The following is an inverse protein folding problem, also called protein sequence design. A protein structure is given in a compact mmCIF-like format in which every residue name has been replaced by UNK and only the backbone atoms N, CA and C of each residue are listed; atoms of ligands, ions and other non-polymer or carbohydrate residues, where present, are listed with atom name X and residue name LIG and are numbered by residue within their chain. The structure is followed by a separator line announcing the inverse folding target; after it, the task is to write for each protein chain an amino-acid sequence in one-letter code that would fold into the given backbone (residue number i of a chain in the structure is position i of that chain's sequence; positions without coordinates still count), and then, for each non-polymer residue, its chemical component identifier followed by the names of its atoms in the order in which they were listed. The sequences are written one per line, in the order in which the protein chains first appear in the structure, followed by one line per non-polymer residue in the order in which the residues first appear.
data_IF_804350613293
#
_entry.id   IF_804350613293
#
_cell.length_a   1.000
_cell.length_b   1.000
_cell.length_c   1.000
_cell.angle_alpha   90.00
_cell.angle_beta   90.00
_cell.angle_gamma   90.00
#
_symmetry.space_group_name_H-M   'P 1'
#
loop_
_entity.id
_entity.type
_entity.pdbx_description
1 polymer ?
#
# COMPACT_ATOMS: atom_id res chain seq x y z
N UNK A 1 -7.64 1.82 26.92
CA UNK A 1 -7.90 2.88 25.92
C UNK A 1 -8.99 3.85 26.10
N UNK A 2 -9.02 4.97 25.85
CA UNK A 2 -10.35 6.33 26.33
C UNK A 2 -11.41 6.21 25.24
N UNK A 3 -12.53 6.21 24.58
CA UNK A 3 -14.12 6.35 24.08
C UNK A 3 -13.17 7.45 22.83
N UNK A 4 -12.59 8.17 22.90
CA UNK A 4 -11.87 8.92 21.74
C UNK A 4 -11.05 8.35 20.73
N UNK A 5 -10.11 7.63 21.46
CA UNK A 5 -9.68 7.25 20.67
C UNK A 5 -9.82 6.08 19.89
N UNK A 6 -10.55 5.34 20.45
CA UNK A 6 -11.17 4.04 19.89
C UNK A 6 -12.13 4.46 18.78
N UNK A 7 -12.74 5.83 18.87
CA UNK A 7 -13.40 6.35 17.90
C UNK A 7 -12.47 7.07 16.58
N UNK A 8 -11.36 7.55 16.85
CA UNK A 8 -10.35 8.03 16.28
C UNK A 8 -9.80 7.15 15.13
N UNK A 9 -9.32 6.11 15.86
CA UNK A 9 -8.99 4.83 15.31
C UNK A 9 -10.06 4.15 13.89
N UNK A 10 -11.24 4.31 14.74
CA UNK A 10 -12.32 3.85 13.94
C UNK A 10 -13.03 4.40 12.77
N UNK A 11 -12.99 5.92 12.75
CA UNK A 11 -13.34 6.99 11.89
C UNK A 11 -11.95 6.74 10.66
N UNK A 12 -10.43 6.83 10.77
CA UNK A 12 -9.24 6.33 10.05
C UNK A 12 -9.60 5.38 9.06
N UNK A 13 -9.34 4.11 10.05
CA UNK A 13 -9.70 2.31 9.48
C UNK A 13 -11.14 2.53 7.94
N UNK A 14 -12.10 3.36 8.38
CA UNK A 14 -13.52 3.60 7.29
C UNK A 14 -12.81 4.38 6.44
N UNK A 15 -12.24 5.54 6.48
CA UNK A 15 -12.43 6.33 5.39
C UNK A 15 -11.22 5.45 4.56
N UNK A 16 -10.01 5.42 5.04
CA UNK A 16 -8.58 4.69 4.73
C UNK A 16 -9.55 3.72 3.65
N UNK A 17 -10.30 2.60 3.90
CA UNK A 17 -10.90 1.53 4.01
C UNK A 17 -11.57 1.48 2.38
N UNK A 18 -12.27 2.58 2.65
CA UNK A 18 -13.09 3.32 1.59
C UNK A 18 -12.33 3.62 0.58
N UNK A 19 -11.50 4.71 0.61
CA UNK A 19 -10.74 5.22 -0.06
C UNK A 19 -10.18 4.54 -0.99
N UNK A 20 -9.66 2.93 -0.73
CA UNK A 20 -8.64 2.26 -1.31
C UNK A 20 -10.04 1.32 -1.97
N UNK A 21 -11.18 1.00 -1.84
CA UNK A 21 -11.98 0.12 -2.25
C UNK A 21 -12.66 1.53 -3.97
N UNK A 22 -12.77 2.78 -3.51
CA UNK A 22 -12.90 3.80 -4.59
C UNK A 22 -12.09 3.70 -5.65
N UNK A 23 -10.65 3.27 -5.31
CA UNK A 23 -9.13 3.91 -6.01
C UNK A 23 -9.14 2.13 -6.94
N UNK A 24 -9.14 1.19 -6.16
CA UNK A 24 -9.42 0.00 -6.79
C UNK A 24 -10.59 0.03 -8.26
N UNK A 25 -11.95 0.45 -7.87
CA UNK A 25 -12.88 0.74 -8.48
C UNK A 25 -12.61 1.51 -9.71
N UNK A 26 -11.97 2.68 -9.59
CA UNK A 26 -11.63 3.89 -10.69
C UNK A 26 -11.02 3.31 -11.00
N UNK A 27 -9.62 2.58 -10.72
CA UNK A 27 -8.59 1.71 -11.82
C UNK A 27 -9.53 0.82 -11.99
N UNK A 28 -9.94 -0.14 -12.06
CA UNK A 28 -10.67 -0.99 -13.12
C UNK A 28 -11.67 -0.52 -13.89
N UNK A 29 -12.49 0.56 -13.68
CA UNK A 29 -13.41 1.35 -14.35
C UNK A 29 -12.74 1.87 -15.68
N UNK A 30 -11.98 2.68 -15.59
CA UNK A 30 -10.48 3.34 -15.97
C UNK A 30 -10.18 2.40 -17.32
N UNK A 31 -9.83 0.98 -16.71
CA UNK A 31 -9.03 0.53 -17.74
C UNK A 31 -10.32 -0.34 -18.79
N UNK A 32 -10.92 -0.70 -17.92
CA UNK A 32 -12.32 -1.14 -18.70
C UNK A 32 -12.87 0.04 -19.90
N UNK A 33 -13.00 1.20 -19.75
CA UNK A 33 -13.29 2.19 -20.53
C UNK A 33 -11.91 2.14 -21.57
N UNK A 34 -10.78 2.14 -21.78
CA UNK A 34 -9.45 1.75 -22.28
C UNK A 34 -9.26 1.30 -23.13
N UNK A 35 -9.17 -0.46 -22.85
CA UNK A 35 -9.23 -1.23 -23.33
C UNK A 35 -10.16 -2.56 -22.95
N UNK A 36 -11.07 -2.78 -23.29
CA UNK A 36 -12.49 -3.52 -22.87
C UNK A 36 -12.61 -4.89 -23.56
N UNK A 37 -11.61 -5.38 -24.11
CA UNK A 37 -11.23 -6.81 -25.00
C UNK A 37 -10.09 -7.42 -23.82
N UNK A 38 -9.17 -6.00 -23.07
CA UNK A 38 -8.32 -6.55 -22.42
C UNK A 38 -6.81 -6.83 -23.13
N UNK A 39 -7.17 -6.80 -24.78
CA UNK A 39 -5.93 -7.11 -25.58
C UNK A 39 -4.63 -6.14 -25.60
N UNK A 40 -3.48 -6.18 -25.02
CA UNK A 40 -2.68 -5.64 -24.79
C UNK A 40 -2.41 -5.34 -23.42
N UNK A 41 -3.46 -5.11 -22.39
CA UNK A 41 -3.21 -5.17 -21.16
C UNK A 41 -2.03 -5.94 -20.96
N UNK A 42 -0.73 -5.13 -19.80
CA UNK A 42 0.56 -5.31 -19.20
C UNK A 42 0.18 -5.81 -18.08
N UNK A 43 -0.90 -6.17 -17.71
CA UNK A 43 -1.20 -7.10 -16.48
C UNK A 43 -0.87 -8.36 -16.71
N UNK A 44 -0.35 -8.81 -15.53
CA UNK A 44 0.67 -10.20 -15.50
C UNK A 44 -0.71 -11.03 -15.29
N UNK A 45 -1.45 -10.90 -14.93
CA UNK A 45 -2.78 -11.80 -15.16
C UNK A 45 -3.32 -11.85 -16.39
N UNK A 46 -3.72 -11.41 -16.63
CA UNK A 46 -3.96 -11.40 -18.31
C UNK A 46 -2.61 -11.45 -19.58
N UNK A 47 -1.71 -11.14 -19.21
CA UNK A 47 -0.78 -11.63 -19.96
C UNK A 47 0.01 -12.95 -19.92
N UNK A 48 -0.04 -13.40 -19.03
CA UNK A 48 0.61 -14.41 -18.69
C UNK A 48 -0.71 -15.79 -18.29
N UNK A 49 -1.73 -15.14 -18.21
CA UNK A 49 -2.68 -16.32 -17.73
C UNK A 49 -4.09 -16.49 -18.79
N UNK A 50 -3.94 -15.58 -19.72
CA UNK A 50 -5.78 -15.81 -20.68
C UNK A 50 -6.22 -14.96 -19.98
N UNK A 51 -6.05 -14.09 -18.79
CA UNK A 51 -7.43 -13.87 -18.14
C UNK A 51 -8.73 -12.77 -18.54
N UNK A 52 -9.59 -13.33 -18.78
CA UNK A 52 -10.95 -12.22 -19.04
C UNK A 52 -11.01 -11.36 -18.02
N UNK A 53 -12.12 -10.70 -18.24
CA UNK A 53 -12.24 -9.54 -17.34
C UNK A 53 -12.91 -10.33 -15.68
N UNK A 54 -13.86 -11.35 -15.86
CA UNK A 54 -14.31 -12.08 -14.29
C UNK A 54 -13.20 -12.54 -13.62
N UNK A 55 -11.73 -13.04 -14.36
CA UNK A 55 -10.93 -13.56 -13.62
C UNK A 55 -10.09 -12.07 -13.02
N UNK A 56 -10.31 -10.82 -13.69
CA UNK A 56 -9.39 -9.57 -13.20
C UNK A 56 -10.41 -9.34 -12.03
N UNK A 57 -11.15 -9.03 -12.17
CA UNK A 57 -12.60 -8.65 -10.93
C UNK A 57 -12.46 -9.52 -9.57
N UNK A 58 -11.93 -11.14 -9.56
CA UNK A 58 -12.02 -11.79 -8.66
C UNK A 58 -10.79 -11.58 -7.82
N UNK A 59 -9.44 -11.73 -8.93
CA UNK A 59 -8.32 -11.19 -8.10
C UNK A 59 -8.19 -9.80 -7.71
N UNK A 60 -8.87 -8.79 -8.03
CA UNK A 60 -8.83 -7.40 -7.71
C UNK A 60 -10.03 -7.38 -5.75
N UNK A 61 -10.74 -8.10 -6.08
CA UNK A 61 -11.63 -8.43 -5.21
C UNK A 61 -10.77 -8.90 -3.76
N UNK A 62 -10.45 -10.42 -4.28
CA UNK A 62 -9.59 -11.04 -2.91
C UNK A 62 -8.21 -10.38 -2.37
N UNK A 63 -8.02 -9.29 -3.81
CA UNK A 63 -6.43 -8.69 -2.97
C UNK A 63 -7.57 -7.40 -1.86
N UNK A 64 -9.04 -6.96 -2.75
CA UNK A 64 -9.08 -5.79 -1.65
C UNK A 64 -9.76 -6.10 -0.08
N UNK A 65 -9.94 -7.28 -0.54
CA UNK A 65 -10.45 -8.28 0.70
C UNK A 65 -9.44 -7.89 1.63
N UNK A 66 -8.53 -9.35 1.15
CA UNK A 66 -7.08 -9.27 1.86
C UNK A 66 -6.52 -7.71 2.63
N UNK A 67 -6.19 -6.70 1.70
CA UNK A 67 -5.96 -5.74 2.07
C UNK A 67 -6.14 -4.56 3.43
N UNK A 68 -7.97 -5.02 3.27
CA UNK A 68 -8.82 -4.23 4.20
C UNK A 68 -8.63 -5.24 5.31
N UNK A 69 -8.47 -6.51 5.25
CA UNK A 69 -8.42 -7.12 6.26
C UNK A 69 -6.80 -7.10 7.41
N UNK A 70 -6.24 -6.98 6.01
CA UNK A 70 -4.49 -6.47 7.37
C UNK A 70 -4.62 -4.82 7.67
N UNK A 71 -5.66 -4.00 7.13
CA UNK A 71 -5.69 -2.63 7.45
C UNK A 71 -6.21 -2.84 8.73
N UNK A 72 -7.14 -3.16 9.10
CA UNK A 72 -8.09 -3.74 9.99
C UNK A 72 -7.01 -4.31 11.40
N UNK A 73 -6.63 -5.24 10.88
CA UNK A 73 -5.17 -6.01 11.73
C UNK A 73 -4.16 -4.69 12.61
N UNK A 74 -3.88 -3.76 11.17
CA UNK A 74 -2.76 -2.95 11.58
C UNK A 74 -3.68 -1.63 12.83
N UNK A 75 -5.07 -1.45 12.57
CA UNK A 75 -5.92 -0.14 13.72
C UNK A 75 -6.32 -1.08 14.82
N UNK A 76 -6.68 -2.53 14.87
CA UNK A 76 -7.70 -2.67 15.72
C UNK A 76 -6.56 -3.80 16.69
N UNK A 77 -5.85 -4.11 16.03
CA UNK A 77 -5.25 -6.08 16.49
C UNK A 77 -3.49 -6.00 16.74
N UNK A 78 -3.04 -4.84 16.33
CA UNK A 78 -1.73 -4.60 16.45
C UNK A 78 -1.51 -3.89 17.66
N UNK A 79 -0.58 -4.38 18.69
CA UNK A 79 -0.07 -3.60 19.78
C UNK A 79 1.40 -4.10 19.28
N UNK A 80 2.15 -3.35 19.36
CA UNK A 80 3.66 -3.56 19.30
C UNK A 80 4.21 -3.59 21.14
N UNK A 81 5.15 -4.56 21.02
CA UNK A 81 5.82 -4.06 22.37
C UNK A 81 7.26 -3.13 21.90
N UNK A 82 6.56 -2.27 22.73
CA UNK A 82 7.91 -1.20 22.35
C UNK A 82 9.22 -1.16 23.48
N UNK A 83 9.87 -1.10 23.05
CA UNK A 83 11.72 -0.65 23.81
C UNK A 83 11.23 0.09 25.26
N UNK A 84 12.03 -1.07 26.11
CA UNK A 84 12.26 -0.31 27.69
C UNK A 84 12.93 0.88 27.78
N UNK A 85 14.07 0.50 26.84
CA UNK A 85 14.93 2.53 26.63
C UNK A 85 14.68 3.36 26.24
N UNK A 86 14.75 4.58 26.78
CA UNK A 86 14.26 5.71 26.08
C UNK A 86 15.16 6.07 24.93
N UNK A 87 14.87 7.31 24.01
CA UNK A 87 15.88 8.18 23.37
C UNK A 87 16.35 7.15 22.14
N UNK A 88 15.75 5.98 21.85
CA UNK A 88 16.20 5.25 20.59
C UNK A 88 16.34 6.40 19.46
N UNK A 89 17.08 5.93 18.62
CA UNK A 89 17.06 6.65 17.07
C UNK A 89 16.03 5.71 16.28
N UNK A 90 15.19 6.51 15.10
CA UNK A 90 14.49 5.40 14.30
C UNK A 90 14.96 4.29 13.92
N UNK A 91 16.24 4.27 13.61
CA UNK A 91 16.81 3.41 12.99
C UNK A 91 17.04 2.10 13.93
N UNK A 92 17.61 2.18 15.28
CA UNK A 92 17.38 1.41 16.16
C UNK A 92 15.96 1.08 16.86
N UNK A 93 15.20 2.09 16.81
CA UNK A 93 13.99 1.56 17.13
C UNK A 93 13.46 0.36 15.99
N UNK A 94 13.49 0.71 14.55
CA UNK A 94 12.52 -0.21 13.79
C UNK A 94 13.69 -1.40 13.30
N UNK A 95 14.39 -1.57 14.01
CA UNK A 95 15.50 -3.05 13.95
C UNK A 95 14.85 -3.68 15.37
N UNK A 96 14.63 -2.58 15.90
CA UNK A 96 13.91 -3.41 17.81
C UNK A 96 12.48 -3.80 17.83
N UNK A 97 11.23 -3.32 16.94
CA UNK A 97 10.01 -3.51 16.25
C UNK A 97 10.61 -5.04 15.66
N UNK A 98 11.30 -5.79 14.78
CA UNK A 98 11.18 -6.32 13.56
C UNK A 98 11.98 -7.57 14.16
N UNK A 99 13.23 -7.75 14.94
CA UNK A 99 14.42 -8.00 15.54
C UNK A 99 14.51 -8.35 16.92
N UNK A 100 13.33 -7.68 17.54
CA UNK A 100 14.03 -7.40 19.46
C UNK A 100 15.25 -6.90 19.47
N UNK A 101 16.19 -6.28 18.76
CA UNK A 101 17.48 -5.71 18.78
C UNK A 101 17.37 -4.31 18.22
N UNK A 102 18.55 -3.66 19.26
CA UNK A 102 18.84 -2.35 18.03
C UNK A 102 19.71 -2.21 17.50
N UNK A 103 20.61 -3.29 16.73
CA UNK A 103 21.44 -3.25 16.20
C UNK A 103 21.28 -3.73 14.56
N UNK A 104 20.12 -4.20 14.65
CA UNK A 104 20.16 -5.19 13.38
C UNK A 104 19.45 -4.47 11.97
N UNK A 105 19.25 -3.08 11.70
CA UNK A 105 19.07 -2.39 11.08
C UNK A 105 18.67 -2.51 9.69
N UNK A 106 20.15 -2.96 9.19
CA UNK A 106 20.28 -3.48 8.18
C UNK A 106 19.85 -5.31 7.53
N UNK A 107 19.38 -5.44 8.18
CA UNK A 107 18.68 -7.17 8.72
C UNK A 107 17.26 -7.14 7.79
N UNK A 108 16.88 -4.98 8.21
CA UNK A 108 15.54 -5.25 6.82
C UNK A 108 15.81 -5.15 5.80
N UNK A 109 16.40 -5.08 5.21
CA UNK A 109 16.89 -5.22 3.77
C UNK A 109 16.84 -6.75 3.27
N UNK A 110 17.59 -7.77 4.05
CA UNK A 110 17.69 -9.08 3.65
C UNK A 110 16.98 -10.47 4.21
N UNK A 111 16.54 -9.62 5.52
CA UNK A 111 16.18 -10.69 6.70
C UNK A 111 14.16 -10.93 6.64
N UNK A 112 13.99 -11.47 6.51
CA UNK A 112 12.46 -11.84 7.25
C UNK A 112 12.21 -11.62 8.87
N UNK A 113 11.26 -10.41 9.46
CA UNK A 113 11.39 -9.91 10.22
C UNK A 113 10.98 -11.17 11.29
N UNK A 114 11.45 -11.37 12.07
CA UNK A 114 11.34 -12.42 13.71
C UNK A 114 9.96 -11.97 14.16
N UNK A 115 10.04 -10.37 14.56
CA UNK A 115 8.21 -9.76 14.85
C UNK A 115 7.21 -10.15 13.94
N UNK A 116 6.08 -11.65 13.76
CA UNK A 116 5.58 -11.47 12.59
C UNK A 116 4.62 -10.77 12.88
N UNK A 117 4.07 -9.91 13.95
CA UNK A 117 3.14 -9.21 14.17
C UNK A 117 3.09 -7.53 13.48
N UNK A 118 5.02 -7.31 13.98
CA UNK A 118 4.85 -6.01 13.30
C UNK A 118 5.06 -5.76 11.86
N UNK A 119 5.23 -7.33 11.35
CA UNK A 119 5.60 -7.51 9.46
C UNK A 119 4.10 -7.48 8.98
N UNK A 120 3.30 -8.08 9.53
CA UNK A 120 1.85 -8.05 9.03
C UNK A 120 0.87 -6.35 9.19
N UNK A 121 1.30 -6.02 10.38
CA UNK A 121 0.76 -4.55 10.40
C UNK A 121 1.60 -3.96 9.37
N UNK A 122 2.88 -3.91 9.35
CA UNK A 122 3.66 -3.05 8.23
C UNK A 122 3.09 -3.18 6.94
N UNK A 123 2.76 -4.48 6.99
CA UNK A 123 1.88 -4.64 5.65
C UNK A 123 0.92 -4.10 5.07
N UNK A 124 -0.22 -4.73 6.35
CA UNK A 124 -1.25 -3.93 6.16
C UNK A 124 -1.50 -1.92 5.98
N UNK A 125 -0.54 -1.55 6.29
CA UNK A 125 -0.23 -0.09 6.50
C UNK A 125 -0.13 -0.17 5.37
N UNK A 126 1.36 -0.59 4.87
CA UNK A 126 1.93 0.23 3.55
C UNK A 126 1.04 -0.09 2.67
N UNK A 127 0.60 -1.71 2.29
CA UNK A 127 -0.04 -2.03 1.30
C UNK A 127 -1.35 -1.40 1.06
N UNK A 128 -2.11 -0.90 1.93
CA UNK A 128 -3.29 0.20 1.81
C UNK A 128 -2.97 1.35 1.47
N UNK A 129 -1.80 2.16 2.04
CA UNK A 129 -1.84 3.16 1.46
C UNK A 129 -0.94 3.68 0.37
N UNK A 130 -0.06 2.55 -0.23
CA UNK A 130 0.31 2.39 -1.17
C UNK A 130 -1.05 1.79 -2.29
N UNK A 131 -1.91 1.22 -2.18
CA UNK A 131 -2.66 0.81 -2.94
C UNK A 131 -3.81 1.95 -3.42
N UNK A 132 -3.68 2.92 -2.24
CA UNK A 132 -4.78 4.34 -2.17
C UNK A 132 -4.27 4.99 -3.20
N UNK A 133 -2.45 5.09 -3.39
CA UNK A 133 -2.29 6.49 -4.55
C UNK A 133 -2.09 6.01 -5.64
N UNK A 134 -1.42 4.93 -5.46
CA UNK A 134 -1.39 3.83 -6.84
C UNK A 134 -2.67 4.32 -7.69
N UNK A 135 -3.49 3.50 -6.88
CA UNK A 135 -5.02 3.14 -7.83
C UNK A 135 -5.77 4.85 -8.65
N UNK A 136 -5.35 5.85 -7.66
CA UNK A 136 -5.15 7.26 -8.07
C UNK A 136 -4.29 7.88 -9.00
N UNK A 137 -3.33 7.81 -9.19
CA UNK A 137 -1.92 7.61 -10.24
C UNK A 137 -2.47 7.25 -11.44
N UNK A 138 -2.39 5.76 -11.37
CA UNK A 138 -2.72 4.85 -12.70
C UNK A 138 -4.64 5.47 -12.86
N UNK A 139 -5.32 5.47 -12.35
CA UNK A 139 -6.69 5.71 -12.87
C UNK A 139 -6.96 6.89 -13.49
N UNK A 140 -5.87 7.81 -13.11
CA UNK A 140 -6.17 9.34 -13.47
C UNK A 140 -5.25 8.96 -15.22
N UNK A 141 -3.95 8.28 -14.91
CA UNK A 141 -3.25 8.32 -15.87
C UNK A 141 -4.17 7.68 -17.46
N UNK A 142 -4.92 6.69 -17.00
CA UNK A 142 -5.90 5.76 -17.91
C UNK A 142 -6.55 6.93 -17.97
N UNK A 143 -7.69 7.59 -17.37
CA UNK A 143 -8.37 8.09 -17.83
C UNK A 143 -7.87 9.86 -18.88
N UNK A 144 -6.66 10.36 -18.17
CA UNK A 144 -5.46 11.08 -19.39
C UNK A 144 -5.44 10.36 -21.06
N UNK A 145 -4.92 8.75 -20.70
CA UNK A 145 -4.83 8.27 -22.08
C UNK A 145 -6.36 8.31 -22.98
N UNK A 146 -7.17 8.29 -21.83
CA UNK A 146 -8.83 8.49 -22.99
C UNK A 146 -8.78 9.43 -23.65
N UNK A 147 -8.75 10.90 -22.55
CA UNK A 147 -9.24 11.86 -22.91
C UNK A 147 -8.17 12.86 -24.02
N UNK A 148 -7.15 12.52 -24.15
CA UNK A 148 -5.79 13.74 -24.26
C UNK A 148 -4.45 12.92 -25.36
N UNK A 149 -4.66 13.25 -26.74
CA UNK A 149 -3.64 12.92 -27.36
C UNK A 149 -2.01 13.44 -27.32
N UNK A 150 -2.29 14.68 -26.66
CA UNK A 150 -0.96 14.99 -25.98
C UNK A 150 -0.74 13.75 -25.02
N UNK A 151 -1.16 13.51 -24.03
CA UNK A 151 -0.76 12.48 -22.97
C UNK A 151 -0.59 11.38 -23.35
N UNK A 152 -1.38 10.49 -24.69
CA UNK A 152 -1.12 9.65 -25.82
C UNK A 152 0.35 9.95 -25.99
N UNK A 153 0.93 10.69 -26.74
CA UNK A 153 1.86 10.77 -26.70
C UNK A 153 3.40 10.79 -25.94
N UNK A 154 3.08 11.38 -25.06
CA UNK A 154 3.84 11.12 -23.41
C UNK A 154 4.12 9.91 -23.23
N UNK A 155 2.70 9.28 -23.58
CA UNK A 155 3.12 8.06 -23.01
C UNK A 155 3.48 6.81 -23.68
N UNK A 156 3.44 7.14 -25.18
CA UNK A 156 4.41 6.51 -26.16
C UNK A 156 5.79 6.99 -26.21
N UNK A 157 6.12 8.35 -25.71
CA UNK A 157 7.66 8.51 -25.28
C UNK A 157 8.41 8.16 -23.99
N UNK A 158 7.61 7.35 -23.24
CA UNK A 158 7.94 6.74 -21.99
C UNK A 158 7.69 7.39 -20.29
N UNK A 159 6.73 8.49 -20.22
CA UNK A 159 6.19 9.21 -19.48
C UNK A 159 5.53 8.02 -18.29
N UNK A 160 5.36 6.62 -18.92
CA UNK A 160 5.14 5.09 -17.42
C UNK A 160 6.05 5.12 -16.72
N UNK A 161 7.37 4.82 -17.46
CA UNK A 161 8.95 4.36 -16.46
C UNK A 161 8.98 5.67 -15.32
N UNK A 162 7.94 6.67 -15.38
CA UNK A 162 8.41 7.95 -14.03
C UNK A 162 7.37 7.30 -13.60
N UNK A 163 6.32 7.25 -14.07
CA UNK A 163 4.81 6.69 -13.18
C UNK A 163 5.41 5.56 -12.42
N UNK A 164 6.11 4.50 -12.95
CA UNK A 164 6.35 3.23 -12.23
C UNK A 164 7.81 3.71 -11.09
N UNK A 165 8.48 4.60 -11.51
CA UNK A 165 9.50 4.96 -10.43
C UNK A 165 8.90 5.82 -9.19
N UNK A 166 8.12 6.49 -9.59
CA UNK A 166 6.85 7.19 -8.81
C UNK A 166 6.18 6.39 -7.32
N UNK A 167 6.04 5.51 -8.33
CA UNK A 167 4.98 4.55 -7.04
C UNK A 167 5.45 3.35 -6.15
N UNK A 168 6.52 3.01 -6.61
CA UNK A 168 8.10 2.24 -5.44
C UNK A 168 8.38 3.39 -4.99
N UNK A 169 8.42 4.87 -4.91
CA UNK A 169 8.99 5.90 -4.08
C UNK A 169 7.75 5.99 -3.00
N UNK A 170 6.69 5.94 -3.68
CA UNK A 170 5.71 5.56 -2.92
C UNK A 170 5.47 4.74 -1.44
N UNK A 171 5.84 4.10 -2.17
CA UNK A 171 5.95 2.30 -1.38
C UNK A 171 6.74 2.36 -0.01
N UNK A 172 7.82 2.92 -0.63
CA UNK A 172 9.15 3.14 0.37
C UNK A 172 8.78 4.18 1.21
N UNK A 173 8.35 5.61 0.94
CA UNK A 173 7.63 6.52 1.60
C UNK A 173 6.87 6.13 2.83
N UNK A 174 5.87 5.06 2.66
CA UNK A 174 4.75 4.95 3.13
C UNK A 174 5.05 3.63 4.39
N UNK A 175 6.45 2.68 3.69
CA UNK A 175 7.53 1.99 4.63
C UNK A 175 8.08 2.66 5.61
N UNK A 176 8.85 3.95 5.22
CA UNK A 176 9.49 5.02 6.16
C UNK A 176 8.24 5.59 7.58
N UNK A 177 6.91 5.94 6.95
CA UNK A 177 6.10 7.19 7.38
C UNK A 177 5.45 5.73 8.61
N UNK A 178 5.47 4.35 7.88
CA UNK A 178 4.37 3.27 9.44
C UNK A 178 6.10 3.67 10.27
N UNK A 179 7.25 3.18 10.30
CA UNK A 179 8.02 3.30 11.35
C UNK A 179 8.36 4.30 11.89
N UNK A 180 7.91 5.64 11.66
CA UNK A 180 7.71 7.30 12.06
C UNK A 180 6.61 7.34 12.94
N UNK A 181 5.29 7.05 12.17
CA UNK A 181 4.16 6.61 12.96
C UNK A 181 4.27 6.41 14.70
N UNK A 182 4.99 4.85 14.68
CA UNK A 182 4.97 3.98 15.82
C UNK A 182 6.35 4.42 16.47
N UNK A 183 7.18 5.07 15.88
CA UNK A 183 8.64 5.63 16.81
C UNK A 183 7.97 6.94 17.65
N UNK A 184 6.95 7.88 17.11
CA UNK A 184 6.32 8.68 17.79
C UNK A 184 5.44 8.16 19.01
N UNK A 185 4.17 7.38 18.54
CA UNK A 185 3.83 6.89 20.02
C UNK A 185 4.71 6.13 20.85
N UNK A 186 6.11 5.49 20.32
CA UNK A 186 6.78 5.20 21.84
C UNK A 186 7.41 6.28 22.65
N UNK A 187 7.59 7.68 22.02
CA UNK A 187 8.02 8.68 22.26
C UNK A 187 7.02 9.27 23.48
N UNK A 188 5.61 9.18 23.02
CA UNK A 188 4.81 9.73 24.45
C UNK A 188 4.58 8.64 25.09
#
# INVERSE_FOLDING_TARGET
MNNSEQSGKTKNFIIIALLVIVSRLYDVFTTYLYIPDLEGETNILVKFFGAGWTTVIIFQSLLVGLTVFLLFFYFFKFKPDYPTEKGLSLKQFASFLYFNNTNSFNKLFYKTPNNKRTFFASIGYVVSMTLLAVGFVVGTSTTLLILSDTYKQLYKNGIFYFLFAFMGIIAIWFYYRFFKIEHNKYKK
#
